data_IF_686402035435
#
_entry.id   IF_686402035435
#
_cell.length_a   1.000
_cell.length_b   1.000
_cell.length_c   1.000
_cell.angle_alpha   90.00
_cell.angle_beta   90.00
_cell.angle_gamma   90.00
#
_symmetry.space_group_name_H-M   'P 1'
#
loop_
_entity.id
_entity.type
_entity.pdbx_description
1 polymer ?
#
# COMPACT_ATOMS: atom_id res chain seq x y z
N UNK A 1 -2.69 12.83 -9.50
CA UNK A 1 -2.45 11.49 -9.11
C UNK A 1 -3.09 11.18 -7.95
N UNK A 2 -3.70 9.93 -8.28
CA UNK A 2 -5.53 9.54 -7.48
C UNK A 2 -4.91 8.79 -6.57
N UNK A 3 -5.28 8.37 -5.23
CA UNK A 3 -5.09 7.06 -4.16
C UNK A 3 -6.30 6.67 -3.94
N UNK A 4 -6.30 5.88 -4.19
CA UNK A 4 -7.69 4.05 -3.35
C UNK A 4 -7.07 3.77 -2.60
N UNK A 5 -8.02 3.68 -1.92
CA UNK A 5 -7.66 2.31 -0.28
C UNK A 5 -8.63 1.11 -0.61
N UNK A 6 -8.18 0.07 -0.14
CA UNK A 6 -9.39 -1.28 0.06
C UNK A 6 -9.22 -1.37 1.46
N UNK A 7 -10.68 -2.35 1.75
CA UNK A 7 -10.99 -2.72 3.05
C UNK A 7 -10.13 -3.64 3.48
N UNK A 8 -8.74 -4.00 3.09
CA UNK A 8 -7.94 -4.90 3.47
C UNK A 8 -6.48 -4.14 3.92
N UNK A 9 -6.77 -2.94 4.18
CA UNK A 9 -5.71 -1.86 4.07
C UNK A 9 -5.01 -1.29 3.81
N UNK A 10 -5.11 -1.95 2.48
CA UNK A 10 -3.85 -1.31 1.17
C UNK A 10 -4.06 0.11 0.81
N UNK A 11 -3.24 0.42 0.08
CA UNK A 11 -3.73 1.75 -1.19
C UNK A 11 -3.14 1.53 -2.34
N UNK A 12 -3.64 2.27 -3.31
CA UNK A 12 -2.96 2.15 -4.57
C UNK A 12 -3.04 3.54 -5.38
N UNK A 13 -1.89 4.27 -6.04
CA UNK A 13 -1.63 5.50 -6.26
C UNK A 13 -1.77 4.66 -7.74
N UNK A 14 -1.91 5.76 -8.29
CA UNK A 14 -2.25 5.82 -9.62
C UNK A 14 -1.52 7.13 -10.46
N UNK A 15 -0.44 6.70 -11.10
CA UNK A 15 0.43 7.60 -11.70
C UNK A 15 -0.60 8.11 -12.99
N UNK A 16 0.01 9.22 -13.47
CA UNK A 16 -0.19 9.90 -15.07
C UNK A 16 0.52 9.04 -16.31
N UNK A 17 1.56 8.38 -16.40
CA UNK A 17 1.92 7.27 -17.10
C UNK A 17 1.07 5.55 -17.08
N UNK A 18 0.21 5.66 -16.13
CA UNK A 18 -0.42 4.64 -16.48
C UNK A 18 0.33 3.62 -15.51
N UNK A 19 0.85 3.56 -14.62
CA UNK A 19 1.83 2.94 -13.75
C UNK A 19 1.03 2.66 -12.39
N UNK A 20 0.87 2.16 -11.12
CA UNK A 20 -0.17 2.22 -10.21
C UNK A 20 1.41 1.38 -9.36
N UNK A 21 1.32 2.56 -7.81
CA UNK A 21 1.70 1.95 -6.89
C UNK A 21 1.53 1.33 -5.90
N UNK A 22 1.24 0.34 -5.27
CA UNK A 22 0.49 -0.53 -4.06
C UNK A 22 1.11 -0.09 -3.18
N UNK A 23 1.04 -0.29 -1.58
CA UNK A 23 1.39 -0.19 -0.32
C UNK A 23 0.04 -0.84 0.69
N UNK A 24 0.44 -0.77 1.79
CA UNK A 24 -0.14 -0.85 3.01
C UNK A 24 -0.32 0.79 3.50
N UNK A 25 -1.50 0.78 4.51
CA UNK A 25 -1.91 1.87 4.81
C UNK A 25 -0.97 2.18 6.23
N UNK A 26 -1.18 3.35 6.62
CA UNK A 26 -0.60 3.91 8.24
C UNK A 26 -1.16 2.84 9.20
N UNK A 27 -2.27 2.76 9.58
CA UNK A 27 -3.44 1.87 10.17
C UNK A 27 -2.64 0.43 10.02
N UNK A 28 -2.47 0.07 9.27
CA UNK A 28 -1.62 -1.33 8.55
C UNK A 28 -0.37 -1.84 9.41
N UNK A 29 0.59 -0.65 8.56
CA UNK A 29 2.02 -0.46 9.58
C UNK A 29 1.94 -0.73 10.87
N UNK A 30 0.99 0.41 11.79
CA UNK A 30 1.30 0.35 13.21
C UNK A 30 0.87 -0.92 14.21
N UNK A 31 -0.45 -1.97 13.28
CA UNK A 31 -0.70 -2.91 13.75
C UNK A 31 0.53 -3.73 13.68
N UNK A 32 1.34 -4.04 12.75
CA UNK A 32 2.23 -4.95 11.96
C UNK A 32 3.30 -4.74 13.31
N UNK A 33 4.00 -3.70 13.83
CA UNK A 33 4.59 -3.12 14.08
C UNK A 33 6.47 -3.23 13.44
N UNK A 34 7.41 -3.49 13.60
CA UNK A 34 8.86 -3.70 13.00
C UNK A 34 8.73 -4.84 11.47
N UNK A 35 8.24 -4.40 10.31
CA UNK A 35 8.32 -5.43 9.62
C UNK A 35 9.41 -5.82 9.16
N UNK A 36 10.14 -7.00 9.32
CA UNK A 36 11.55 -7.56 9.50
C UNK A 36 11.54 -8.57 8.00
N UNK A 37 10.25 -8.45 7.53
CA UNK A 37 10.31 -9.14 5.97
C UNK A 37 8.92 -8.80 5.13
N UNK A 38 9.47 -8.63 3.86
CA UNK A 38 7.76 -8.80 2.71
C UNK A 38 8.53 -9.72 2.01
N UNK A 39 7.05 -10.53 1.24
CA UNK A 39 7.29 -11.33 0.34
C UNK A 39 6.65 -11.20 -0.75
N UNK A 40 6.82 -10.55 -1.84
CA UNK A 40 6.65 -9.80 -2.87
C UNK A 40 6.01 -11.01 -4.66
N UNK A 41 5.09 -11.19 -4.77
CA UNK A 41 5.29 -11.67 -6.24
C UNK A 41 5.79 -11.29 -7.42
#
# INVERSE_FOLDING_TARGET
MTTKFTPDHEWVRVEADGTATVGITQHAQDALGDVVFVDLP
#
